data_IF_492619839965
#
_entry.id   IF_492619839965
#
_cell.length_a   1.000
_cell.length_b   1.000
_cell.length_c   1.000
_cell.angle_alpha   90.00
_cell.angle_beta   90.00
_cell.angle_gamma   90.00
#
_symmetry.space_group_name_H-M   'P 1'
#
loop_
_entity.id
_entity.type
_entity.pdbx_description
1 polymer ?
#
# COMPACT_ATOMS: atom_id res chain seq x y z
N UNK A 1 -13.56 11.79 8.87
CA UNK A 1 -11.90 12.08 8.12
C UNK A 1 -11.46 12.81 8.19
N UNK A 2 -10.16 13.09 8.12
CA UNK A 2 -9.58 14.32 8.23
C UNK A 2 -8.36 14.27 7.10
N UNK A 3 -7.88 15.16 6.42
CA UNK A 3 -6.59 14.97 5.47
C UNK A 3 -5.71 14.05 5.87
N UNK A 4 -5.09 13.87 6.97
CA UNK A 4 -4.54 13.23 7.42
C UNK A 4 -4.60 11.66 6.95
N UNK A 5 -6.10 11.01 7.63
CA UNK A 5 -6.41 10.10 7.17
C UNK A 5 -6.57 9.81 5.49
N UNK A 6 -6.66 10.60 4.89
CA UNK A 6 -6.74 10.45 3.50
C UNK A 6 -5.73 10.07 2.67
N UNK A 7 -4.68 10.90 3.44
CA UNK A 7 -3.22 10.99 2.66
C UNK A 7 -2.88 9.23 2.73
N UNK A 8 -3.16 8.96 4.62
CA UNK A 8 -2.67 7.07 5.03
C UNK A 8 -3.12 6.11 3.86
N UNK A 9 -4.68 6.75 3.67
CA UNK A 9 -5.50 5.63 2.75
C UNK A 9 -5.09 5.44 0.99
N UNK A 10 -5.07 6.59 0.79
CA UNK A 10 -4.13 6.73 -1.12
C UNK A 10 -2.86 6.14 -0.87
N UNK A 11 -2.08 6.01 0.00
CA UNK A 11 -0.79 5.36 0.18
C UNK A 11 -0.77 3.89 0.43
N UNK A 12 -2.20 3.54 1.15
CA UNK A 12 -2.70 1.95 1.39
C UNK A 12 -2.92 1.90 0.06
N UNK A 13 -3.90 2.52 -0.62
CA UNK A 13 -4.22 2.01 -2.03
C UNK A 13 -2.97 1.86 -2.77
N UNK A 14 -2.35 2.63 -2.76
CA UNK A 14 -1.00 2.60 -3.99
C UNK A 14 -0.03 1.18 -3.30
N UNK A 15 -0.13 1.04 -2.36
CA UNK A 15 0.48 -0.54 -2.10
C UNK A 15 -0.08 -1.15 -2.05
N UNK A 16 -1.40 -1.72 -2.20
CA UNK A 16 -2.12 -2.26 -2.53
C UNK A 16 -2.03 -2.83 -4.24
N UNK A 17 -2.21 -1.44 -5.09
CA UNK A 17 -2.50 -1.72 -6.15
C UNK A 17 -0.70 -2.17 -6.85
N UNK A 18 0.10 -1.51 -6.11
CA UNK A 18 1.30 -2.38 -6.97
C UNK A 18 1.36 -4.10 -6.73
N UNK A 19 0.95 -4.55 -6.11
CA UNK A 19 0.72 -6.14 -5.68
C UNK A 19 -0.08 -6.63 -6.65
N UNK A 20 -1.15 -5.69 -6.97
CA UNK A 20 -2.03 -5.89 -8.11
C UNK A 20 -1.73 -6.76 -9.55
N UNK A 21 -0.90 -6.22 -9.95
CA UNK A 21 0.19 -6.37 -10.73
C UNK A 21 1.27 -7.19 -11.43
N UNK A 22 1.70 -8.05 -9.93
CA UNK A 22 2.94 -8.80 -9.90
C UNK A 22 2.49 -9.96 -10.69
N UNK A 23 1.03 -10.63 -10.62
CA UNK A 23 0.97 -12.18 -10.65
C UNK A 23 -0.81 -12.07 -11.85
N UNK A 24 -1.07 -12.75 -12.74
CA UNK A 24 -2.04 -12.79 -13.44
C UNK A 24 -3.43 -12.59 -12.32
N UNK A 25 -4.44 -12.53 -12.45
CA UNK A 25 -5.34 -12.24 -11.66
C UNK A 25 -5.27 -12.27 -10.09
N UNK A 26 -6.05 -12.38 -9.37
CA UNK A 26 -5.83 -12.21 -8.14
C UNK A 26 -5.20 -13.48 -7.12
N UNK A 27 -4.34 -14.18 -7.31
CA UNK A 27 -3.17 -14.95 -7.43
C UNK A 27 -2.40 -14.02 -6.40
N UNK A 28 -1.52 -13.16 -6.43
CA UNK A 28 -0.72 -12.42 -6.13
C UNK A 28 -1.41 -11.80 -4.30
N UNK A 29 -2.81 -11.68 -4.77
CA UNK A 29 -3.64 -10.72 -3.49
C UNK A 29 -3.68 -11.99 -2.47
N UNK A 30 -4.36 -13.15 -3.18
CA UNK A 30 -4.47 -14.39 -1.86
C UNK A 30 -3.51 -14.96 -1.39
N UNK A 31 -2.14 -14.84 -1.67
CA UNK A 31 -1.27 -14.85 -1.01
C UNK A 31 -0.19 -14.15 -0.28
N UNK A 32 -1.30 -12.78 0.55
CA UNK A 32 -0.71 -11.77 0.47
C UNK A 32 -0.82 -11.55 2.03
N UNK A 33 0.40 -11.19 3.06
CA UNK A 33 0.38 -10.71 3.81
C UNK A 33 0.55 -9.26 4.95
N UNK A 34 -0.19 -9.16 5.63
CA UNK A 34 -0.14 -7.94 6.57
C UNK A 34 1.36 -7.14 6.50
N UNK A 35 2.07 -8.61 6.59
CA UNK A 35 3.58 -7.53 6.78
C UNK A 35 3.85 -7.57 5.65
N UNK A 36 3.96 -8.00 4.61
CA UNK A 36 3.76 -7.63 2.96
C UNK A 36 3.36 -6.21 2.48
N UNK A 37 1.91 -5.64 3.63
CA UNK A 37 1.69 -4.76 3.19
C UNK A 37 1.82 -3.51 3.74
N UNK A 38 2.72 -3.64 4.76
CA UNK A 38 3.03 -2.85 6.04
C UNK A 38 4.25 -2.08 5.37
N UNK A 39 5.21 -3.40 4.70
CA UNK A 39 6.15 -3.18 4.35
C UNK A 39 6.33 -2.62 2.93
N UNK A 40 5.05 -2.46 2.43
CA UNK A 40 4.96 -1.81 0.98
C UNK A 40 4.27 -0.50 1.46
N UNK A 41 4.02 -0.12 2.36
CA UNK A 41 3.45 1.29 2.88
C UNK A 41 4.70 2.10 2.98
N UNK A 42 5.13 1.77 4.07
CA UNK A 42 5.91 2.15 4.56
C UNK A 42 7.16 2.70 3.56
N UNK A 43 7.40 1.76 2.61
CA UNK A 43 8.13 2.09 0.87
C UNK A 43 7.52 3.50 0.02
N UNK A 44 6.26 3.58 0.87
CA UNK A 44 5.52 4.69 -0.76
C UNK A 44 5.63 5.98 0.69
N UNK A 45 5.40 5.56 2.02
CA UNK A 45 5.56 6.74 3.04
C UNK A 45 6.68 7.32 2.69
N UNK A 46 8.20 6.72 2.86
CA UNK A 46 9.15 7.14 2.49
C UNK A 46 9.12 7.90 1.52
N UNK A 47 8.73 7.71 -0.24
CA UNK A 47 8.53 7.88 -1.28
C UNK A 47 7.57 9.22 -1.21
N UNK A 48 6.90 9.12 -0.32
CA UNK A 48 5.80 10.29 -0.89
C UNK A 48 6.51 11.89 0.10
N UNK A 49 7.45 11.75 0.82
CA UNK A 49 7.79 12.99 1.50
C UNK A 49 6.60 13.20 2.68
N UNK A 50 6.06 12.76 3.35
CA UNK A 50 4.74 13.10 4.16
C UNK A 50 5.35 12.51 5.53
N UNK A 51 5.61 13.34 6.24
CA UNK A 51 5.73 13.20 7.70
C UNK A 51 4.64 12.14 8.78
N UNK A 52 5.20 11.33 9.11
CA UNK A 52 4.10 10.80 10.52
C UNK A 52 3.91 11.24 11.05
#
# INVERSE_FOLDING_TARGET
INDTELRKAVLYGSAMASFCVEKFGTEKIADLSMLDIEDRYDSFLELSRIEA
#
